data_IF_130378093749
#
_entry.id   IF_130378093749
#
_cell.length_a   1.000
_cell.length_b   1.000
_cell.length_c   1.000
_cell.angle_alpha   90.00
_cell.angle_beta   90.00
_cell.angle_gamma   90.00
#
_symmetry.space_group_name_H-M   'P 1'
#
loop_
_entity.id
_entity.type
_entity.pdbx_description
1 polymer ?
#
# COMPACT_ATOMS: atom_id res chain seq x y z
N UNK A 1 -28.34 -41.10 43.20
CA UNK A 1 -26.77 -41.23 43.60
C UNK A 1 -26.44 -41.84 42.03
N UNK A 2 -25.12 -40.95 41.63
CA UNK A 2 -24.74 -41.41 40.08
C UNK A 2 -25.09 -41.89 38.70
N UNK A 3 -24.95 -41.38 38.08
CA UNK A 3 -24.70 -41.51 36.20
C UNK A 3 -25.66 -40.34 35.13
N UNK A 4 -26.09 -39.13 35.97
CA UNK A 4 -26.63 -38.07 35.20
C UNK A 4 -25.91 -36.89 34.57
N UNK A 5 -24.48 -37.06 35.16
CA UNK A 5 -23.93 -35.46 35.32
C UNK A 5 -22.61 -36.24 34.28
N UNK A 6 -22.55 -36.35 33.54
CA UNK A 6 -21.33 -36.22 32.84
C UNK A 6 -21.53 -35.86 31.20
N UNK A 7 -22.40 -35.18 30.72
CA UNK A 7 -22.33 -35.74 29.13
C UNK A 7 -23.14 -33.94 28.58
N UNK A 8 -22.50 -32.65 29.62
CA UNK A 8 -23.53 -31.61 28.51
C UNK A 8 -22.43 -30.21 28.71
N UNK A 9 -21.29 -30.63 28.41
CA UNK A 9 -19.96 -29.84 28.24
C UNK A 9 -19.18 -30.06 27.05
N UNK A 10 -19.47 -30.71 26.00
CA UNK A 10 -18.99 -30.90 24.35
C UNK A 10 -20.25 -30.50 23.08
N UNK A 11 -21.12 -29.13 23.58
CA UNK A 11 -21.88 -28.57 22.04
C UNK A 11 -21.37 -27.27 22.26
N UNK A 12 -20.09 -26.44 22.80
CA UNK A 12 -19.90 -25.36 22.67
C UNK A 12 -18.19 -25.36 21.07
N UNK A 13 -18.57 -24.35 20.68
CA UNK A 13 -17.63 -24.14 19.43
C UNK A 13 -18.07 -25.28 17.86
N UNK A 14 -19.28 -25.06 17.35
CA UNK A 14 -19.33 -24.75 15.94
C UNK A 14 -19.88 -23.31 15.49
N UNK A 15 -19.14 -22.30 16.06
CA UNK A 15 -20.15 -21.22 15.08
C UNK A 15 -20.03 -21.31 13.30
N UNK A 16 -20.52 -21.76 12.77
CA UNK A 16 -20.85 -21.42 11.19
C UNK A 16 -20.28 -20.20 11.26
N UNK A 17 -19.41 -20.06 10.65
CA UNK A 17 -18.31 -18.71 9.68
C UNK A 17 -19.47 -18.92 8.15
N UNK A 18 -20.93 -18.41 8.32
CA UNK A 18 -21.05 -18.21 7.25
C UNK A 18 -19.74 -17.92 6.42
N UNK A 19 -19.39 -18.56 5.53
CA UNK A 19 -18.43 -18.46 4.38
C UNK A 19 -19.64 -17.76 3.51
N UNK A 20 -19.50 -15.89 3.36
CA UNK A 20 -20.47 -15.26 2.34
C UNK A 20 -19.61 -15.64 1.16
N UNK A 21 -20.11 -16.93 0.34
CA UNK A 21 -19.67 -16.52 -0.82
C UNK A 21 -19.94 -14.90 -1.49
N UNK A 22 -19.42 -14.55 -1.45
CA UNK A 22 -19.11 -12.83 -2.39
C UNK A 22 -19.54 -13.67 -4.19
N UNK A 23 -20.18 -13.89 -4.05
CA UNK A 23 -20.90 -13.75 -6.12
C UNK A 23 -20.57 -12.60 -6.30
N UNK A 24 -19.01 -12.25 -6.78
CA UNK A 24 -18.48 -11.44 -7.49
C UNK A 24 -19.08 -11.49 -9.15
N UNK A 25 -19.57 -11.12 -9.25
CA UNK A 25 -20.03 -10.84 -11.08
C UNK A 25 -18.93 -10.42 -11.63
N UNK A 26 -18.29 -10.86 -11.56
CA UNK A 26 -16.16 -10.95 -11.76
C UNK A 26 -15.89 -10.98 -12.96
N UNK A 27 -16.18 -9.88 -13.97
CA UNK A 27 -16.16 -9.67 -15.50
C UNK A 27 -15.04 -8.95 -15.65
N UNK A 28 -13.60 -9.04 -15.53
CA UNK A 28 -12.68 -8.55 -16.12
C UNK A 28 -12.65 -8.55 -17.63
N UNK A 29 -12.20 -7.40 -18.15
CA UNK A 29 -12.48 -6.63 -19.12
C UNK A 29 -11.17 -8.25 -20.02
N UNK A 30 -11.73 -8.78 -20.82
CA UNK A 30 -11.17 -9.82 -21.88
C UNK A 30 -9.52 -9.68 -22.21
N UNK A 31 -8.96 -8.48 -22.48
CA UNK A 31 -7.54 -7.72 -22.04
C UNK A 31 -7.48 -6.78 -22.00
N UNK A 32 -6.59 -6.19 -21.27
CA UNK A 32 -6.01 -4.94 -20.17
C UNK A 32 -4.83 -4.55 -21.78
N UNK A 33 -5.08 -3.14 -22.34
CA UNK A 33 -4.85 -2.56 -23.38
C UNK A 33 -3.14 -2.13 -22.36
N UNK A 34 -2.14 -2.79 -22.65
CA UNK A 34 -1.06 -2.76 -21.79
C UNK A 34 0.34 -3.47 -23.04
N UNK A 35 1.70 -2.76 -22.67
CA UNK A 35 2.48 -3.59 -23.02
C UNK A 35 3.45 -3.56 -22.37
N UNK A 36 4.21 -5.08 -22.21
CA UNK A 36 4.88 -5.42 -21.17
C UNK A 36 6.57 -5.78 -21.94
N UNK A 37 7.46 -5.27 -21.59
CA UNK A 37 8.32 -5.33 -21.87
C UNK A 37 9.53 -6.11 -20.86
N UNK A 38 9.78 -7.61 -20.81
CA UNK A 38 11.06 -7.83 -20.10
C UNK A 38 12.62 -7.78 -20.57
N UNK A 39 13.70 -7.28 -20.07
CA UNK A 39 14.25 -6.78 -20.95
C UNK A 39 15.72 -7.07 -19.25
N UNK A 40 17.04 -7.09 -19.28
CA UNK A 40 17.77 -6.90 -18.48
C UNK A 40 18.87 -5.89 -18.45
N UNK A 41 18.96 -5.51 -16.91
CA UNK A 41 19.85 -4.26 -16.76
C UNK A 41 20.97 -4.45 -16.01
N UNK A 42 22.22 -4.09 -16.31
CA UNK A 42 22.82 -3.73 -15.35
C UNK A 42 22.93 -3.56 -14.16
N UNK A 43 23.30 -3.91 -12.72
CA UNK A 43 23.34 -3.85 -11.77
C UNK A 43 23.92 -2.12 -11.58
N UNK A 44 24.73 -2.10 -11.93
CA UNK A 44 25.75 -0.59 -12.55
C UNK A 44 24.63 0.82 -13.17
N UNK A 45 23.79 0.64 -13.71
CA UNK A 45 22.69 0.99 -14.58
C UNK A 45 21.62 1.15 -14.11
N UNK A 46 20.77 0.10 -13.21
CA UNK A 46 19.97 0.10 -12.30
C UNK A 46 20.10 1.27 -11.35
N UNK A 47 21.21 1.07 -10.18
CA UNK A 47 21.72 1.95 -9.22
C UNK A 47 21.61 3.33 -9.93
N UNK A 48 22.26 3.47 -10.88
CA UNK A 48 22.17 5.08 -11.50
C UNK A 48 20.52 5.52 -11.89
N UNK A 49 19.53 4.72 -12.13
CA UNK A 49 18.39 5.04 -12.47
C UNK A 49 17.43 5.59 -11.26
N UNK A 50 18.15 4.69 -10.31
CA UNK A 50 17.35 4.84 -8.48
C UNK A 50 18.17 5.87 -8.14
N UNK A 51 19.28 6.11 -8.53
CA UNK A 51 19.99 7.45 -7.67
C UNK A 51 19.44 8.74 -8.41
N UNK A 52 18.88 9.06 -9.87
CA UNK A 52 18.73 9.59 -10.51
C UNK A 52 17.03 9.98 -10.23
N UNK A 53 16.39 9.26 -9.47
CA UNK A 53 14.64 8.83 -9.79
C UNK A 53 14.03 8.97 -10.44
N UNK A 54 14.71 8.32 -11.60
CA UNK A 54 13.96 7.78 -12.67
C UNK A 54 13.37 6.52 -12.39
N UNK A 55 13.88 5.67 -11.80
CA UNK A 55 13.40 4.36 -10.99
C UNK A 55 13.13 4.90 -9.18
N UNK A 56 11.87 5.00 -8.82
CA UNK A 56 11.07 4.58 -7.50
C UNK A 56 10.49 3.81 -7.25
N UNK A 57 10.66 4.36 -5.61
CA UNK A 57 9.59 3.45 -4.92
C UNK A 57 8.87 4.75 -4.14
N UNK A 58 7.43 4.32 -4.49
CA UNK A 58 6.52 5.12 -3.62
C UNK A 58 6.70 5.18 -2.14
N UNK A 59 6.10 6.24 -1.33
CA UNK A 59 6.52 6.64 0.02
C UNK A 59 5.42 5.64 0.63
N UNK A 60 4.66 5.53 0.30
CA UNK A 60 3.09 4.74 1.20
C UNK A 60 3.99 3.23 0.80
N UNK A 61 4.96 2.65 -0.02
CA UNK A 61 5.33 1.11 0.24
C UNK A 61 5.64 0.81 1.66
N UNK A 62 5.69 -0.34 2.00
CA UNK A 62 6.48 -0.55 3.44
C UNK A 62 7.76 -0.63 3.40
N UNK A 63 8.15 0.11 4.52
CA UNK A 63 9.93 0.34 4.49
C UNK A 63 10.49 -0.87 4.04
N UNK A 64 11.97 -0.50 4.36
CA UNK A 64 12.79 -1.82 4.40
C UNK A 64 13.00 -2.66 5.60
N UNK A 65 12.05 -4.07 5.09
CA UNK A 65 11.63 -4.78 6.57
C UNK A 65 13.29 -6.13 6.56
N UNK A 66 13.92 -6.51 5.27
CA UNK A 66 14.57 -7.57 5.24
C UNK A 66 16.00 -7.09 6.46
N UNK A 67 16.11 -8.56 6.65
CA UNK A 67 17.29 -8.48 7.99
C UNK A 67 18.59 -8.05 7.45
N UNK A 68 19.75 -8.21 7.50
CA UNK A 68 21.15 -7.84 6.54
C UNK A 68 21.24 -9.50 6.00
N UNK A 69 21.02 -10.58 6.90
CA UNK A 69 21.16 -11.87 6.39
C UNK A 69 20.59 -12.20 4.91
N UNK A 70 19.19 -11.63 4.77
CA UNK A 70 18.25 -11.83 3.77
C UNK A 70 18.46 -11.04 2.30
N UNK A 71 19.16 -9.79 2.54
CA UNK A 71 19.97 -8.98 1.68
C UNK A 71 20.98 -9.59 1.55
N UNK A 72 22.15 -10.13 2.48
CA UNK A 72 23.06 -10.68 2.09
C UNK A 72 23.36 -11.92 0.90
N UNK A 73 21.79 -13.19 1.35
CA UNK A 73 21.79 -13.75 0.36
C UNK A 73 21.56 -13.25 -0.97
N UNK A 74 20.99 -12.67 -1.41
CA UNK A 74 20.57 -12.06 -2.37
C UNK A 74 21.91 -11.50 -3.06
N UNK A 75 23.04 -10.93 -2.58
CA UNK A 75 24.32 -10.42 -3.16
C UNK A 75 24.68 -11.82 -3.51
N UNK A 76 25.00 -12.66 -2.47
CA UNK A 76 25.39 -13.81 -2.68
C UNK A 76 25.27 -14.44 -3.97
N UNK A 77 23.67 -14.67 -4.45
CA UNK A 77 23.27 -15.38 -5.28
C UNK A 77 23.79 -14.29 -6.78
N UNK A 78 23.64 -13.24 -6.73
CA UNK A 78 24.02 -12.11 -7.76
C UNK A 78 25.35 -12.09 -7.94
N UNK A 79 26.47 -12.49 -6.82
CA UNK A 79 27.48 -12.70 -6.90
C UNK A 79 27.97 -14.24 -7.53
N UNK A 80 27.38 -15.15 -7.11
CA UNK A 80 27.31 -16.86 -7.73
C UNK A 80 26.92 -16.88 -9.60
N UNK A 81 26.39 -15.60 -10.00
CA UNK A 81 24.96 -16.15 -11.15
C UNK A 81 24.52 -16.56 -10.76
N UNK A 82 23.74 -16.69 -9.98
CA UNK A 82 22.33 -17.22 -9.69
C UNK A 82 21.15 -16.66 -10.21
N UNK A 83 19.89 -16.80 -11.26
CA UNK A 83 18.71 -16.36 -11.12
C UNK A 83 18.28 -16.05 -9.97
N UNK A 84 17.71 -14.84 -10.05
CA UNK A 84 16.74 -14.22 -9.29
C UNK A 84 15.21 -13.79 -9.98
N UNK A 85 14.63 -13.51 -9.34
CA UNK A 85 13.08 -12.52 -9.44
C UNK A 85 12.88 -11.65 -10.28
N UNK A 86 12.33 -11.48 -11.31
CA UNK A 86 12.75 -9.56 -11.84
C UNK A 86 12.17 -8.73 -11.02
N UNK A 87 12.64 -7.88 -11.40
CA UNK A 87 12.03 -6.40 -10.71
C UNK A 87 10.50 -6.22 -11.94
N UNK A 88 9.54 -5.50 -11.29
CA UNK A 88 8.67 -5.44 -11.51
C UNK A 88 8.28 -3.57 -11.72
N UNK A 89 8.31 -3.42 -13.15
CA UNK A 89 8.63 -1.57 -12.96
C UNK A 89 7.14 -1.26 -13.86
N UNK A 90 6.44 0.37 -13.16
CA UNK A 90 5.21 0.46 -14.17
C UNK A 90 5.60 1.94 -14.47
N UNK A 91 5.74 2.08 -16.04
CA UNK A 91 6.12 3.13 -16.15
C UNK A 91 4.58 4.48 -16.18
N UNK A 92 5.75 5.34 -16.05
CA UNK A 92 4.60 6.69 -15.67
C UNK A 92 4.05 7.58 -16.73
N UNK A 93 3.82 8.80 -17.20
CA UNK A 93 3.57 9.59 -18.24
C UNK A 93 4.67 10.54 -18.56
N UNK A 94 5.86 10.65 -17.48
CA UNK A 94 6.79 11.29 -17.32
C UNK A 94 7.44 10.83 -17.58
N UNK A 95 7.53 9.65 -18.01
CA UNK A 95 8.53 8.72 -18.51
C UNK A 95 9.05 7.70 -17.28
N UNK A 96 9.40 8.10 -16.05
CA UNK A 96 9.58 7.52 -14.97
C UNK A 96 8.97 6.33 -14.37
N UNK A 97 9.75 5.36 -13.39
CA UNK A 97 9.13 4.51 -13.51
C UNK A 97 8.87 3.72 -12.20
N UNK A 98 7.49 3.34 -11.71
CA UNK A 98 7.67 3.25 -10.31
C UNK A 98 7.94 1.53 -10.02
N UNK A 99 8.35 1.36 -8.68
CA UNK A 99 8.74 -0.32 -8.62
C UNK A 99 7.56 -1.07 -8.11
N UNK A 100 6.84 -2.02 -8.53
CA UNK A 100 5.57 -2.35 -8.53
C UNK A 100 5.89 -3.49 -7.09
N UNK A 101 7.00 -4.23 -7.97
CA UNK A 101 7.62 -5.46 -6.91
C UNK A 101 8.90 -5.70 -7.04
N UNK A 102 9.48 -5.99 -5.93
CA UNK A 102 11.53 -6.10 -5.82
C UNK A 102 11.46 -5.06 -5.10
N UNK A 103 10.67 -4.26 -4.45
CA UNK A 103 11.31 -3.00 -3.51
C UNK A 103 12.69 -3.31 -2.69
N UNK A 104 12.60 -4.35 -1.97
CA UNK A 104 13.37 -5.36 -1.05
C UNK A 104 14.69 -5.71 -1.58
N UNK A 105 14.43 -6.22 -3.06
CA UNK A 105 15.61 -6.45 -4.08
C UNK A 105 16.52 -5.23 -4.32
N UNK A 106 15.62 -4.61 -4.89
CA UNK A 106 16.37 -2.85 -5.05
C UNK A 106 16.88 -2.24 -4.17
N UNK A 107 16.04 -2.33 -3.13
CA UNK A 107 17.29 -1.36 -2.26
C UNK A 107 18.12 -1.95 -1.25
N UNK A 108 18.58 -3.82 -1.45
CA UNK A 108 19.66 -4.59 -1.00
C UNK A 108 20.47 -4.25 -1.96
N UNK A 109 20.62 -4.08 -3.27
CA UNK A 109 21.24 -3.86 -3.91
C UNK A 109 22.12 -2.45 -3.74
N UNK A 110 21.41 -0.88 -3.92
CA UNK A 110 22.06 -0.07 -3.98
C UNK A 110 22.55 0.10 -2.44
N UNK A 111 22.05 -0.41 -1.51
CA UNK A 111 22.31 -0.60 -0.11
C UNK A 111 24.39 -1.41 0.12
N UNK A 112 23.91 -2.52 -0.73
CA UNK A 112 25.58 -2.91 -0.85
C UNK A 112 26.23 -2.30 -1.68
N UNK A 113 25.62 -1.73 -2.62
CA UNK A 113 26.94 -1.10 -3.56
C UNK A 113 27.15 0.01 -3.54
N UNK A 114 26.38 1.02 -2.46
CA UNK A 114 27.13 2.09 -1.51
C UNK A 114 27.66 2.00 0.00
N UNK A 115 27.89 0.37 -0.24
CA UNK A 115 28.69 0.10 0.90
C UNK A 115 27.61 0.52 2.80
N UNK A 116 26.58 0.85 2.29
CA UNK A 116 25.55 1.02 3.68
C UNK A 116 24.57 -0.39 4.14
N UNK A 117 23.77 -0.15 5.34
CA UNK A 117 22.77 -0.51 5.60
C UNK A 117 21.47 0.01 6.62
N UNK A 118 20.50 0.48 5.53
CA UNK A 118 19.59 1.34 6.52
C UNK A 118 20.15 2.54 6.51
N UNK A 119 20.58 2.75 8.70
CA UNK A 119 21.44 3.77 8.67
C UNK A 119 22.65 3.94 8.92
N UNK A 120 22.93 2.48 9.24
CA UNK A 120 24.33 1.96 9.26
C UNK A 120 24.91 2.31 8.12
N UNK A 121 26.83 2.63 8.56
CA UNK A 121 27.27 2.99 7.30
C UNK A 121 28.72 1.50 6.77
N UNK A 122 27.62 0.45 7.00
CA UNK A 122 28.54 -0.41 7.03
C UNK A 122 27.51 -1.91 6.73
N UNK A 123 27.87 -2.59 5.22
CA UNK A 123 27.09 -3.48 4.76
C UNK A 123 28.06 -4.72 4.86
N UNK A 124 28.38 -5.62 5.56
CA UNK A 124 28.91 -6.12 5.45
C UNK A 124 28.49 -7.75 5.47
N UNK A 125 28.54 -8.50 4.80
CA UNK A 125 27.63 -9.90 4.11
C UNK A 125 27.53 -10.81 5.37
N UNK A 126 26.78 -11.09 5.64
CA UNK A 126 26.48 -12.20 7.06
C UNK A 126 25.87 -13.59 6.18
N UNK A 127 26.40 -14.51 6.64
CA UNK A 127 25.54 -15.53 6.65
C UNK A 127 26.01 -16.41 4.64
N UNK A 128 27.10 -16.22 4.50
CA UNK A 128 26.91 -16.30 2.68
C UNK A 128 28.49 -17.17 3.19
N UNK A 129 28.90 -17.81 1.79
CA UNK A 129 30.40 -18.47 1.83
C UNK A 129 31.11 -17.69 1.96
N UNK A 130 32.11 -18.36 2.38
CA UNK A 130 33.28 -18.01 3.21
C UNK A 130 33.98 -16.71 2.17
N UNK A 131 34.46 -16.79 1.10
CA UNK A 131 35.01 -16.06 0.21
C UNK A 131 34.06 -14.82 0.03
N UNK A 132 32.95 -14.49 0.60
CA UNK A 132 31.96 -12.85 0.30
C UNK A 132 31.93 -12.90 1.85
N UNK A 133 32.00 -13.46 2.83
CA UNK A 133 31.18 -13.13 4.14
C UNK A 133 32.21 -12.55 5.33
N UNK A 134 31.87 -11.35 5.40
CA UNK A 134 32.27 -10.68 6.24
C UNK A 134 32.57 -9.08 5.47
N UNK A 135 33.02 -9.28 3.78
CA UNK A 135 33.41 -8.46 2.63
C UNK A 135 32.08 -7.33 2.49
N UNK A 136 32.56 -5.70 2.04
CA UNK A 136 31.62 -5.20 1.93
C UNK A 136 31.83 -5.23 0.30
N UNK A 137 31.61 -4.24 -0.47
CA UNK A 137 31.40 -3.90 -2.06
C UNK A 137 32.98 -3.41 -2.28
N UNK A 138 33.03 -2.54 -1.58
CA UNK A 138 34.56 -2.05 -2.19
C UNK A 138 36.01 -2.71 -1.59
N UNK A 139 35.54 -4.06 -0.84
CA UNK A 139 36.64 -5.18 -0.33
C UNK A 139 36.39 -6.38 -1.40
N UNK A 140 35.57 -6.45 -2.06
CA UNK A 140 35.33 -7.71 -3.17
C UNK A 140 36.72 -7.53 -3.95
N UNK A 141 37.19 -8.67 -4.39
CA UNK A 141 37.76 -8.61 -5.56
C UNK A 141 37.59 -7.92 -6.77
N UNK A 142 38.71 -7.34 -7.43
CA UNK A 142 38.19 -6.59 -8.73
C UNK A 142 37.49 -7.43 -9.80
N UNK A 143 37.32 -8.79 -9.87
CA UNK A 143 36.64 -9.52 -10.67
C UNK A 143 35.23 -9.72 -10.40
N UNK A 144 34.88 -9.60 -8.92
CA UNK A 144 33.93 -9.92 -8.34
C UNK A 144 32.78 -8.74 -8.23
N UNK A 145 34.00 -7.82 -7.86
CA UNK A 145 33.21 -5.88 -8.00
C UNK A 145 32.71 -6.26 -9.58
N UNK A 146 33.29 -6.54 -10.49
CA UNK A 146 32.69 -6.35 -11.82
C UNK A 146 31.39 -7.25 -12.60
N UNK A 147 31.70 -8.52 -11.25
CA UNK A 147 30.67 -9.50 -11.71
C UNK A 147 29.21 -8.87 -11.20
N UNK A 148 29.65 -8.30 -9.89
CA UNK A 148 28.35 -7.56 -9.26
C UNK A 148 27.94 -6.64 -9.93
N UNK A 149 28.73 -5.79 -10.85
CA UNK A 149 28.36 -4.48 -11.29
C UNK A 149 27.35 -4.70 -12.74
N UNK A 150 27.63 -6.04 -13.19
CA UNK A 150 27.54 -6.27 -14.78
C UNK A 150 26.37 -7.63 -14.98
N UNK A 151 26.01 -8.18 -13.37
CA UNK A 151 25.16 -8.68 -13.59
C UNK A 151 23.63 -8.73 -14.05
N UNK A 152 23.27 -8.72 -15.12
CA UNK A 152 22.01 -8.64 -16.14
C UNK A 152 20.71 -9.00 -15.28
N UNK A 153 20.45 -7.84 -14.44
CA UNK A 153 19.50 -8.04 -13.27
C UNK A 153 18.29 -7.87 -14.51
N UNK A 154 17.33 -9.00 -14.11
CA UNK A 154 16.02 -9.21 -14.58
C UNK A 154 15.05 -8.46 -15.00
N UNK A 155 14.42 -7.27 -15.44
CA UNK A 155 13.35 -6.39 -15.47
C UNK A 155 12.25 -6.84 -16.01
N UNK A 156 11.25 -6.77 -15.38
CA UNK A 156 9.88 -6.52 -16.52
C UNK A 156 9.37 -5.06 -15.99
N UNK A 157 8.91 -3.95 -17.16
CA UNK A 157 8.20 -3.03 -17.49
C UNK A 157 7.12 -3.24 -18.02
N UNK A 158 6.03 -2.26 -17.17
CA UNK A 158 4.90 -2.48 -17.72
C UNK A 158 4.19 -1.20 -18.06
N UNK A 159 3.72 -1.14 -19.15
CA UNK A 159 3.49 0.17 -19.61
C UNK A 159 1.96 0.27 -20.11
N UNK A 160 0.72 0.81 -19.58
CA UNK A 160 -0.31 1.24 -19.80
C UNK A 160 -0.89 1.95 -20.95
N UNK A 161 -1.76 1.65 -22.02
CA UNK A 161 -1.44 2.57 -23.12
C UNK A 161 -2.30 3.99 -22.73
N UNK A 162 -3.42 3.55 -21.89
CA UNK A 162 -3.63 4.89 -21.74
C UNK A 162 -4.26 4.79 -20.18
N UNK A 163 -4.71 5.77 -19.74
CA UNK A 163 -4.20 5.93 -17.77
C UNK A 163 -5.72 4.87 -17.52
N UNK A 164 -6.90 4.98 -18.31
CA UNK A 164 -7.67 3.87 -17.87
C UNK A 164 -7.32 2.22 -17.96
N UNK A 165 -6.24 2.07 -18.50
CA UNK A 165 -5.58 0.73 -18.70
C UNK A 165 -4.45 0.40 -17.55
N UNK A 166 -4.32 1.82 -16.25
CA UNK A 166 -3.57 1.27 -15.38
C UNK A 166 -3.91 0.08 -13.93
N UNK A 167 -5.47 0.02 -14.56
CA UNK A 167 -5.86 -1.11 -13.72
C UNK A 167 -5.74 -2.28 -13.64
N UNK A 168 -5.18 -2.60 -15.41
CA UNK A 168 -4.27 -3.64 -14.98
C UNK A 168 -2.88 -3.65 -14.43
N UNK A 169 -2.37 -2.73 -14.24
CA UNK A 169 -1.29 -3.06 -12.83
C UNK A 169 -1.97 -3.03 -11.99
N UNK A 170 -2.69 -2.86 -11.57
CA UNK A 170 -3.64 -2.80 -10.12
C UNK A 170 -3.74 -4.86 -9.92
N UNK A 171 -4.08 -5.13 -11.26
CA UNK A 171 -4.58 -6.88 -10.76
C UNK A 171 -2.98 -7.69 -10.98
N UNK A 172 -2.40 -6.87 -11.57
CA UNK A 172 -0.97 -7.69 -11.77
C UNK A 172 -0.12 -7.49 -10.52
N UNK A 173 -0.08 -6.63 -9.72
CA UNK A 173 0.18 -6.12 -8.89
C UNK A 173 -0.25 -7.02 -7.70
N UNK A 174 -1.43 -6.97 -7.05
CA UNK A 174 -2.11 -8.00 -6.33
C UNK A 174 -1.64 -9.30 -6.84
N UNK A 175 -1.87 -9.68 -7.83
CA UNK A 175 -1.41 -11.52 -8.14
C UNK A 175 -0.04 -11.87 -7.70
N UNK A 176 0.89 -10.83 -8.16
CA UNK A 176 2.08 -10.84 -7.76
C UNK A 176 2.40 -10.72 -5.96
N UNK A 177 1.54 -10.21 -5.51
CA UNK A 177 1.57 -10.12 -3.68
C UNK A 177 0.97 -11.39 -3.33
N UNK A 178 0.38 -12.42 -3.55
CA UNK A 178 -0.40 -13.00 -3.11
C UNK A 178 0.63 -14.41 -2.23
N UNK A 179 1.27 -14.82 -2.75
CA UNK A 179 3.06 -15.35 -2.02
C UNK A 179 3.51 -14.75 -0.89
N UNK A 180 3.00 -13.59 -0.51
CA UNK A 180 3.66 -12.70 0.50
C UNK A 180 2.76 -12.55 1.78
N UNK A 181 3.09 -11.49 2.16
CA UNK A 181 2.40 -10.58 3.46
C UNK A 181 1.57 -9.87 2.35
N UNK A 182 0.23 -10.23 2.10
CA UNK A 182 -0.70 -9.40 1.01
C UNK A 182 -0.98 -8.01 1.69
N UNK A 183 -0.61 -6.72 1.00
CA UNK A 183 -0.80 -5.75 0.71
C UNK A 183 -2.40 -5.42 0.46
N UNK A 184 -3.25 -4.69 1.45
CA UNK A 184 -4.59 -4.05 1.29
C UNK A 184 -4.59 -3.47 0.59
N UNK A 185 -5.66 -4.20 -0.61
CA UNK A 185 -6.59 -2.94 -1.48
C UNK A 185 -6.11 -1.49 -1.20
N UNK A 186 -6.26 -1.18 -0.41
CA UNK A 186 -6.24 0.69 -0.67
C UNK A 186 -4.44 0.89 -0.46
N UNK A 187 -3.62 0.06 -0.18
CA UNK A 187 -2.40 0.45 -0.22
C UNK A 187 -1.86 -0.23 -1.90
N UNK A 188 -2.62 -1.27 -2.27
CA UNK A 188 -2.12 -1.27 -3.87
C UNK A 188 -2.80 0.10 -4.43
N UNK A 189 -3.69 0.42 -4.14
CA UNK A 189 -4.66 1.85 -4.84
C UNK A 189 -3.42 2.83 -4.80
N UNK A 190 -2.72 3.30 -3.42
CA UNK A 190 -2.13 4.03 -3.28
C UNK A 190 -0.56 4.41 -4.31
N UNK A 191 -0.78 3.11 -4.46
CA UNK A 191 0.38 2.93 -5.48
C UNK A 191 0.04 3.17 -6.68
N UNK A 192 -0.51 2.70 -7.35
CA UNK A 192 -0.94 2.79 -9.12
C UNK A 192 -1.24 3.65 -9.19
N UNK A 193 -1.86 4.37 -8.03
CA UNK A 193 -2.99 5.61 -8.91
C UNK A 193 -2.39 6.63 -8.04
N UNK A 194 -1.03 6.75 -7.44
CA UNK A 194 -0.38 7.99 -6.89
C UNK A 194 0.11 9.29 -7.37
N UNK A 195 -0.64 10.23 -6.67
CA UNK A 195 -0.67 11.49 -7.27
C UNK A 195 -1.27 12.62 -6.47
N UNK A 196 -1.67 13.93 -7.01
CA UNK A 196 -2.58 14.93 -6.18
C UNK A 196 -3.79 14.42 -5.12
N UNK A 197 -4.50 13.39 -5.49
CA UNK A 197 -5.90 12.95 -4.98
C UNK A 197 -5.20 12.47 -3.82
N UNK A 198 -4.38 11.16 -4.04
CA UNK A 198 -3.92 10.09 -2.76
C UNK A 198 -3.19 10.74 -1.89
N UNK A 199 -2.35 12.26 -1.95
CA UNK A 199 -1.66 13.21 -1.35
C UNK A 199 -2.90 13.71 -0.12
N UNK A 200 -3.78 14.24 -0.86
CA UNK A 200 -5.02 14.90 -0.36
C UNK A 200 -5.88 13.70 0.94
N UNK A 201 -5.96 12.05 0.38
CA UNK A 201 -6.11 11.30 1.15
C UNK A 201 -6.00 10.88 2.24
N UNK A 202 -4.14 10.74 2.29
CA UNK A 202 -3.38 10.58 3.29
C UNK A 202 -3.41 11.93 3.94
N UNK A 203 -3.57 13.77 3.32
CA UNK A 203 -3.32 15.13 4.42
C UNK A 203 -5.06 14.49 5.13
N UNK A 204 -6.13 14.19 4.77
CA UNK A 204 -6.89 13.77 5.52
C UNK A 204 -7.04 12.84 6.53
N UNK A 205 -6.27 12.02 6.26
CA UNK A 205 -6.71 10.69 7.23
C UNK A 205 -5.33 11.13 8.38
N UNK A 206 -4.28 12.06 8.08
CA UNK A 206 -3.18 12.38 8.81
C UNK A 206 -3.19 13.53 9.80
N UNK A 207 -4.32 14.51 9.31
CA UNK A 207 -4.57 15.99 9.72
C UNK A 207 -5.39 15.86 10.55
N UNK A 208 -6.82 15.44 9.54
CA UNK A 208 -8.16 15.92 10.27
C UNK A 208 -8.48 15.69 11.76
N UNK A 209 -7.80 15.95 13.04
CA UNK A 209 -7.98 15.41 14.23
C UNK A 209 -9.25 14.12 14.24
N UNK A 210 -10.82 15.24 14.02
CA UNK A 210 -11.79 14.86 14.70
C UNK A 210 -12.38 13.08 13.18
N UNK A 211 -11.74 13.24 12.35
CA UNK A 211 -11.63 11.96 11.50
C UNK A 211 -11.36 11.04 12.48
N UNK A 212 -9.35 11.42 12.95
CA UNK A 212 -8.90 10.15 13.14
C UNK A 212 -9.71 9.81 15.11
N UNK A 213 -10.05 10.90 15.69
CA UNK A 213 -10.72 10.36 17.10
C UNK A 213 -11.95 9.53 16.92
N UNK A 214 -12.92 9.61 15.63
CA UNK A 214 -13.53 9.11 15.25
C UNK A 214 -12.76 7.44 14.81
N UNK A 215 -11.99 7.22 13.95
CA UNK A 215 -11.60 6.24 13.14
C UNK A 215 -11.06 5.86 14.12
N UNK A 216 -9.96 6.26 14.89
CA UNK A 216 -8.72 5.45 15.44
C UNK A 216 -8.82 5.48 16.92
N UNK A 217 -9.37 6.40 17.82
CA UNK A 217 -9.74 6.97 19.07
C UNK A 217 -8.78 7.21 19.82
N UNK A 218 -9.25 8.05 20.69
CA UNK A 218 -8.14 8.89 21.02
C UNK A 218 -7.07 8.52 21.94
N UNK A 219 -7.29 6.74 22.55
CA UNK A 219 -5.92 6.52 23.57
C UNK A 219 -4.48 6.33 22.03
N UNK A 220 -5.49 5.81 21.04
CA UNK A 220 -3.99 5.75 19.81
C UNK A 220 -3.47 7.02 19.23
N UNK A 221 -4.50 7.93 19.00
CA UNK A 221 -4.10 9.45 18.67
C UNK A 221 -2.99 10.14 19.82
N UNK A 222 -3.11 10.05 21.46
CA UNK A 222 -2.32 10.00 22.06
C UNK A 222 -0.93 9.18 22.18
N UNK A 223 -0.87 7.95 21.72
CA UNK A 223 0.51 7.67 21.54
C UNK A 223 0.90 8.07 20.35
N UNK A 224 0.61 8.05 19.14
CA UNK A 224 0.96 8.90 17.92
C UNK A 224 2.03 9.96 18.24
N UNK A 225 1.06 11.04 18.98
CA UNK A 225 1.53 12.05 19.38
C UNK A 225 2.84 12.11 20.03
N UNK A 226 2.74 11.16 21.05
CA UNK A 226 4.26 11.12 22.04
C UNK A 226 5.29 10.21 20.97
N UNK A 227 5.07 9.45 20.26
CA UNK A 227 5.89 8.60 19.55
C UNK A 227 6.40 10.30 18.39
N UNK A 228 5.30 10.71 17.61
CA UNK A 228 5.88 11.80 16.86
C UNK A 228 6.48 12.69 17.19
N UNK A 229 6.90 13.06 18.83
CA UNK A 229 7.87 13.88 19.51
C UNK A 229 9.23 13.07 19.98
N UNK A 230 9.37 11.66 19.86
CA UNK A 230 10.35 10.98 20.49
C UNK A 230 11.40 10.37 19.00
N UNK A 231 10.57 10.40 17.69
CA UNK A 231 11.40 10.24 16.76
C UNK A 231 10.89 11.50 15.38
N UNK A 232 11.74 12.24 15.55
CA UNK A 232 11.58 12.74 14.44
C UNK A 232 11.75 13.04 12.67
N UNK A 233 12.14 11.50 12.48
CA UNK A 233 12.68 11.07 11.50
C UNK A 233 12.27 9.66 11.11
N UNK A 234 11.31 8.81 11.24
CA UNK A 234 10.60 7.56 11.44
C UNK A 234 9.34 7.73 9.86
N UNK A 235 10.19 6.58 9.12
CA UNK A 235 9.10 6.49 7.99
C UNK A 235 7.71 5.42 8.42
N UNK A 236 7.00 5.87 7.21
CA UNK A 236 5.74 5.39 7.40
C UNK A 236 5.22 3.82 8.49
N UNK A 237 4.34 4.63 9.03
CA UNK A 237 3.88 3.50 10.03
C UNK A 237 3.23 2.14 9.50
N UNK A 238 3.29 0.90 9.90
CA UNK A 238 2.96 -0.49 9.44
C UNK A 238 2.04 -0.40 9.68
N UNK A 239 1.01 -0.54 8.32
CA UNK A 239 0.14 -1.72 7.98
C UNK A 239 -1.41 -2.00 8.71
N UNK A 240 -1.88 -0.92 9.64
CA UNK A 240 -3.03 -0.47 10.61
C UNK A 240 -3.27 0.86 9.64
N UNK A 241 -3.11 1.60 9.13
CA UNK A 241 -3.82 3.11 8.88
C UNK A 241 -4.45 2.99 7.58
N UNK A 242 -4.01 2.36 6.28
CA UNK A 242 -4.91 1.95 5.55
C UNK A 242 -6.40 2.09 5.36
N UNK A 243 -7.43 1.58 6.37
CA UNK A 243 -8.74 1.35 6.39
C UNK A 243 -9.11 2.43 6.73
N UNK A 244 -8.70 3.56 7.23
CA UNK A 244 -8.78 4.95 7.33
C UNK A 244 -9.01 5.76 5.95
N UNK A 245 -7.83 5.30 4.92
CA UNK A 245 -7.96 6.48 3.78
C UNK A 245 -8.88 5.75 2.46
N UNK A 246 -9.10 4.38 3.05
CA UNK A 246 -10.05 3.79 2.23
C UNK A 246 -11.64 4.05 2.39
N UNK A 247 -11.81 4.42 3.71
CA UNK A 247 -12.86 5.42 4.15
C UNK A 247 -12.87 6.54 3.33
N UNK A 248 -12.05 7.21 3.67
CA UNK A 248 -11.82 8.91 2.89
C UNK A 248 -12.27 8.53 1.55
N UNK A 249 -11.82 7.42 0.86
CA UNK A 249 -12.03 7.63 -0.66
C UNK A 249 -13.00 7.17 -0.76
N UNK A 250 -13.98 6.16 -0.45
CA UNK A 250 -15.06 5.55 -0.17
C UNK A 250 -15.88 6.87 -0.23
N UNK A 251 -16.23 7.56 0.54
CA UNK A 251 -16.98 8.75 0.53
C UNK A 251 -17.40 9.39 -0.36
N UNK A 252 -15.86 10.15 -0.71
CA UNK A 252 -15.52 11.05 -1.71
C UNK A 252 -15.65 10.16 -3.30
N UNK A 253 -15.63 9.05 -3.42
CA UNK A 253 -15.92 8.40 -4.38
C UNK A 253 -17.71 8.16 -4.58
N UNK A 254 -18.24 8.13 -3.43
CA UNK A 254 -19.75 7.65 -3.22
C UNK A 254 -20.36 9.05 -4.13
N UNK A 255 -19.81 10.09 -2.62
CA UNK A 255 -20.59 11.96 -2.80
C UNK A 255 -20.46 12.29 -4.34
N UNK A 256 -18.97 12.25 -5.01
CA UNK A 256 -19.14 12.80 -6.04
C UNK A 256 -19.57 11.89 -7.32
N UNK A 257 -20.07 10.76 -7.30
CA UNK A 257 -20.59 9.97 -8.51
C UNK A 257 -22.18 10.12 -8.13
N UNK A 258 -22.70 10.20 -6.84
CA UNK A 258 -24.17 10.45 -6.35
C UNK A 258 -24.56 11.73 -7.15
N UNK A 259 -23.55 12.87 -7.20
CA UNK A 259 -24.18 13.99 -8.00
C UNK A 259 -24.18 13.52 -9.52
N UNK A 260 -23.98 12.55 -9.97
CA UNK A 260 -24.34 12.34 -11.34
C UNK A 260 -25.77 11.99 -11.15
N UNK A 261 -26.74 11.41 -10.79
CA UNK A 261 -27.78 10.74 -10.91
C UNK A 261 -27.83 9.65 -11.72
N UNK A 262 -26.76 8.59 -11.46
CA UNK A 262 -26.60 7.60 -11.29
C UNK A 262 -27.28 6.65 -10.36
N UNK A 263 -28.42 5.70 -10.90
CA UNK A 263 -29.21 4.85 -9.91
C UNK A 263 -27.77 4.54 -9.49
N UNK A 264 -27.02 3.83 -8.49
CA UNK A 264 -26.56 2.33 -7.48
C UNK A 264 -26.52 1.00 -8.15
N UNK A 265 -25.64 0.75 -9.21
CA UNK A 265 -26.27 -0.49 -9.94
C UNK A 265 -24.72 -1.47 -9.24
N UNK A 266 -25.20 -2.25 -8.10
CA UNK A 266 -24.45 -2.86 -7.64
C UNK A 266 -22.95 -3.19 -8.04
N UNK A 267 -21.97 -1.88 -8.21
CA UNK A 267 -21.36 -1.88 -8.08
C UNK A 267 -19.52 -2.85 -7.76
N UNK A 268 -18.63 -3.60 -7.98
CA UNK A 268 -17.76 -4.32 -7.52
C UNK A 268 -17.23 -2.91 -6.72
N UNK A 269 -17.00 -2.60 -5.15
CA UNK A 269 -16.80 -1.76 -4.69
C UNK A 269 -15.12 -1.46 -5.09
N UNK A 270 -14.48 -2.64 -5.63
CA UNK A 270 -13.30 -2.37 -5.53
C UNK A 270 -12.87 -1.96 -6.74
N UNK A 271 -13.21 -2.42 -7.86
CA UNK A 271 -13.14 -2.17 -8.77
C UNK A 271 -14.11 -0.61 -9.08
N UNK A 272 -15.02 -0.22 -8.55
CA UNK A 272 -15.58 1.79 -8.56
C UNK A 272 -14.28 2.12 -8.15
N UNK A 273 -13.68 2.07 -6.72
CA UNK A 273 -12.55 2.55 -5.93
C UNK A 273 -11.59 2.72 -7.43
N UNK A 274 -11.04 2.09 -7.48
CA UNK A 274 -9.90 1.67 -9.00
C UNK A 274 -10.21 2.64 -10.03
N UNK A 275 -11.36 2.47 -10.61
CA UNK A 275 -11.55 3.42 -11.75
C UNK A 275 -11.43 5.05 -10.98
N UNK A 276 -12.38 5.08 -10.22
CA UNK A 276 -12.86 6.46 -10.10
C UNK A 276 -11.25 7.02 -9.14
N UNK A 277 -10.24 6.28 -8.47
CA UNK A 277 -9.15 6.90 -8.59
C UNK A 277 -8.03 7.01 -9.74
N UNK A 278 -8.33 6.37 -10.42
CA UNK A 278 -7.45 6.24 -11.78
C UNK A 278 -7.70 7.65 -12.70
N UNK A 279 -9.33 7.73 -12.84
CA UNK A 279 -10.15 8.99 -13.43
C UNK A 279 -9.84 10.48 -12.51
N UNK A 280 -9.63 10.47 -11.44
CA UNK A 280 -9.24 11.59 -10.30
C UNK A 280 -7.94 11.51 -10.01
N UNK A 281 -7.32 10.86 -10.62
CA UNK A 281 -5.63 10.60 -9.91
C UNK A 281 -4.71 12.54 -9.50
N UNK A 282 -4.75 13.17 -10.66
CA UNK A 282 -4.50 14.26 -10.41
C UNK A 282 -5.50 15.42 -10.55
N UNK A 283 -6.31 15.73 -9.20
CA UNK A 283 -7.39 16.94 -9.83
C UNK A 283 -7.01 18.36 -9.81
N UNK A 284 -7.58 19.09 -10.07
CA UNK A 284 -7.18 20.53 -9.95
C UNK A 284 -6.94 21.20 -8.91
N UNK A 285 -6.43 21.77 -8.34
CA UNK A 285 -6.52 22.54 -7.11
C UNK A 285 -7.74 22.86 -6.08
N UNK A 286 -8.24 23.42 -7.39
CA UNK A 286 -10.01 23.70 -6.81
C UNK A 286 -10.22 23.05 -6.54
N UNK A 287 -10.40 21.72 -7.54
CA UNK A 287 -11.32 20.47 -7.23
C UNK A 287 -10.80 19.81 -5.46
N UNK A 288 -9.28 19.40 -5.57
CA UNK A 288 -7.97 19.29 -4.46
C UNK A 288 -9.00 20.17 -3.18
N UNK A 289 -9.55 21.40 -3.21
CA UNK A 289 -9.78 22.44 -2.02
C UNK A 289 -11.38 22.02 -2.10
N UNK A 290 -11.77 21.72 -3.12
CA UNK A 290 -13.24 21.19 -2.87
C UNK A 290 -13.14 19.97 -1.44
N UNK A 291 -12.77 19.19 -2.14
CA UNK A 291 -12.95 17.74 -1.87
C UNK A 291 -12.17 17.70 -0.30
N UNK A 292 -11.58 18.57 0.11
CA UNK A 292 -10.98 18.97 1.42
C UNK A 292 -11.96 19.64 2.31
N UNK A 293 -12.75 20.71 1.80
CA UNK A 293 -13.54 21.47 2.52
C UNK A 293 -15.03 20.55 3.28
N UNK A 294 -15.15 19.86 1.80
CA UNK A 294 -16.63 18.37 1.68
C UNK A 294 -16.29 18.05 2.90
N UNK A 295 -15.00 17.10 2.93
CA UNK A 295 -15.13 15.79 3.90
C UNK A 295 -14.87 16.69 5.60
N UNK A 296 -14.02 18.18 5.71
CA UNK A 296 -13.95 18.40 6.84
C UNK A 296 -15.12 19.33 7.35
N UNK A 297 -15.70 19.86 6.31
CA UNK A 297 -17.32 20.51 6.79
C UNK A 297 -17.88 19.30 7.40
N UNK A 298 -18.30 18.01 6.81
CA UNK A 298 -19.16 17.17 6.71
C UNK A 298 -18.85 16.39 8.44
N UNK A 299 -17.39 16.02 8.58
CA UNK A 299 -17.08 15.38 9.88
C UNK A 299 -16.81 16.27 11.07
N UNK A 300 -16.98 17.59 11.13
CA UNK A 300 -16.91 18.30 12.23
C UNK A 300 -18.05 18.21 12.58
N UNK A 301 -19.42 18.68 11.46
CA UNK A 301 -20.83 18.34 11.99
C UNK A 301 -21.21 17.32 12.78
N UNK A 302 -21.22 15.91 12.06
CA UNK A 302 -21.05 14.94 12.74
C UNK A 302 -20.50 14.74 13.96
N UNK A 303 -19.18 14.80 14.48
CA UNK A 303 -18.59 15.30 15.56
C UNK A 303 -19.46 16.00 16.45
N UNK A 304 -19.42 16.91 16.05
CA UNK A 304 -20.24 18.20 16.89
C UNK A 304 -21.42 17.54 17.80
N UNK A 305 -22.74 16.85 16.49
CA UNK A 305 -23.79 16.52 16.99
C UNK A 305 -23.84 15.11 17.26
N UNK A 306 -22.67 14.28 17.10
CA UNK A 306 -22.68 12.35 17.52
C UNK A 306 -21.60 12.59 18.72
N UNK A 307 -20.60 13.25 18.22
CA UNK A 307 -19.53 12.41 19.28
C UNK A 307 -18.34 11.72 18.55
N UNK A 308 -17.18 11.21 19.33
CA UNK A 308 -16.63 10.38 19.07
C UNK A 308 -16.41 8.91 18.51
N UNK A 309 -18.22 8.86 18.92
CA UNK A 309 -18.75 7.49 18.86
C UNK A 309 -18.99 7.39 17.74
N UNK A 310 -19.54 8.68 16.78
CA UNK A 310 -19.59 7.95 15.14
C UNK A 310 -19.45 6.87 14.81
N UNK A 311 -20.42 6.46 13.70
CA UNK A 311 -20.49 5.50 13.12
C UNK A 311 -20.05 3.84 14.00
N UNK A 312 -20.35 3.79 15.29
CA UNK A 312 -19.97 2.80 16.33
C UNK A 312 -20.98 2.52 16.51
N UNK A 313 -21.25 0.92 16.40
CA UNK A 313 -22.02 -0.02 17.41
C UNK A 313 -21.56 0.21 18.97
N UNK A 314 -22.96 0.63 19.58
CA UNK A 314 -23.00 1.17 21.24
C UNK A 314 -23.71 -0.27 21.72
N UNK A 315 -24.01 -0.81 21.12
CA UNK A 315 -24.47 -2.23 21.96
C UNK A 315 -23.53 -3.24 22.35
N UNK A 316 -22.38 -3.02 22.36
CA UNK A 316 -20.98 -3.58 22.78
C UNK A 316 -20.08 -3.02 23.51
N UNK A 317 -19.64 -3.93 24.56
CA UNK A 317 -18.33 -3.40 24.84
C UNK A 317 -16.90 -3.35 23.95
N UNK A 318 -17.62 -3.80 23.28
CA UNK A 318 -16.33 -3.39 21.72
C UNK A 318 -17.04 -2.17 21.48
N UNK A 319 -17.12 -0.91 20.65
CA UNK A 319 -17.33 -0.31 19.64
C UNK A 319 -16.07 -0.22 18.32
N UNK A 320 -17.17 -1.11 17.92
CA UNK A 320 -16.84 -1.43 16.31
C UNK A 320 -17.18 -0.32 15.49
N UNK A 321 -16.24 0.46 14.38
CA UNK A 321 -16.88 1.18 13.64
C UNK A 321 -17.58 0.49 12.18
N UNK A 322 -18.16 1.14 12.04
CA UNK A 322 -19.29 0.06 10.91
C UNK A 322 -19.15 1.10 9.24
N UNK A 323 -18.88 0.54 8.17
CA UNK A 323 -18.44 1.41 7.19
C UNK A 323 -19.75 1.74 6.62
N UNK A 324 -20.78 0.72 6.38
CA UNK A 324 -21.79 1.43 6.15
C UNK A 324 -22.49 2.41 7.11
N UNK A 325 -22.23 2.94 8.21
CA UNK A 325 -22.83 3.71 8.61
C UNK A 325 -22.18 4.85 8.25
N UNK A 326 -20.86 4.45 8.33
CA UNK A 326 -20.23 6.03 7.49
C UNK A 326 -20.63 6.67 6.62
N UNK A 327 -20.50 5.40 5.15
CA UNK A 327 -20.81 5.77 4.06
C UNK A 327 -22.15 6.05 3.66
N UNK A 328 -22.96 5.53 4.59
CA UNK A 328 -24.88 6.46 4.70
C UNK A 328 -24.88 7.81 5.44
N UNK A 329 -24.43 7.85 6.15
CA UNK A 329 -24.31 9.54 6.64
C UNK A 329 -23.60 10.21 6.25
N UNK A 330 -22.25 9.81 6.39
CA UNK A 330 -21.45 10.98 5.60
C UNK A 330 -21.96 11.65 4.12
N UNK A 331 -22.62 10.87 3.49
CA UNK A 331 -23.07 11.14 2.03
C UNK A 331 -24.39 12.20 2.05
N UNK A 332 -24.99 11.80 3.27
CA UNK A 332 -26.53 12.22 3.61
C UNK A 332 -25.93 13.71 4.06
N UNK A 333 -24.97 13.74 5.14
CA UNK A 333 -24.88 15.08 5.69
C UNK A 333 -23.84 16.03 4.71
N UNK A 334 -23.08 15.92 4.09
CA UNK A 334 -22.42 15.92 2.75
C UNK A 334 -23.39 16.72 2.24
N UNK A 335 -24.34 16.71 1.70
CA UNK A 335 -25.55 17.01 0.87
C UNK A 335 -26.41 17.90 1.42
N UNK A 336 -26.46 18.25 2.56
CA UNK A 336 -27.06 19.49 3.20
C UNK A 336 -26.02 20.27 4.19
N UNK A 337 -24.76 19.96 3.82
CA UNK A 337 -23.99 20.92 4.25
C UNK A 337 -23.29 22.23 3.22
N UNK A 338 -23.05 21.19 2.37
CA UNK A 338 -23.15 22.39 0.66
C UNK A 338 -24.55 23.26 0.47
#
# INVERSE_FOLDING_TARGET
MSEIEQNSELEELQTQTEDEEEDDDDSLPEQFKMSVVSTNLSIEFLVKLYKEREIYIPEFQRGYVWKLKQASRLIESLLLGFPVPPLFLAKEEDQRMIVIDGNQRLQSIVYFYENRFKKSKCFNLKGVIDKYNGKRFDQLEAPDQRRFKNYPFPVIIIEPKEEKDRQGIYYIFERLNTGGTNLKPQEIRACIYHGALNELIVELDENEEKWREIFYGEKKEKQRETKKKEEQEKIPIETKETNGQEMILRFLAIYYDNKGKKEYKGYDLKQFLNQWMAKNRNPSEEKKNEMRNIFTSTINVIYKSVGKDAFKRIDKRDKKFIPAYFESIMVAVAERVE
#
